data_IF_411660139381
#
_entry.id   IF_411660139381
#
_cell.length_a   1.000
_cell.length_b   1.000
_cell.length_c   1.000
_cell.angle_alpha   90.00
_cell.angle_beta   90.00
_cell.angle_gamma   90.00
#
_symmetry.space_group_name_H-M   'P 1'
#
loop_
_entity.id
_entity.type
_entity.pdbx_description
1 polymer ?
#
# COMPACT_ATOMS: atom_id res chain seq x y z
N UNK A 1 -32.35 -2.93 13.44
CA UNK A 1 -32.68 -3.75 12.51
C UNK A 1 -31.58 -3.75 11.31
N UNK A 2 -31.25 -4.77 11.42
CA UNK A 2 -30.11 -5.31 10.40
C UNK A 2 -30.60 -4.57 8.94
N UNK A 3 -29.94 -3.93 8.15
CA UNK A 3 -30.49 -3.67 6.62
C UNK A 3 -30.05 -5.04 5.92
N UNK A 4 -31.19 -5.81 5.41
CA UNK A 4 -30.96 -6.88 4.76
C UNK A 4 -30.24 -6.46 3.63
N UNK A 5 -29.16 -6.94 3.35
CA UNK A 5 -28.33 -7.01 2.30
C UNK A 5 -29.27 -7.29 1.17
N UNK A 6 -29.27 -6.29 -0.27
CA UNK A 6 -30.13 -7.27 -1.11
C UNK A 6 -29.48 -8.57 -1.86
N UNK A 7 -30.13 -9.53 -2.10
CA UNK A 7 -29.35 -10.54 -2.97
C UNK A 7 -28.42 -9.93 -4.29
N UNK A 8 -29.01 -9.13 -4.49
CA UNK A 8 -27.95 -8.54 -5.62
C UNK A 8 -26.55 -8.09 -5.47
N UNK A 9 -26.57 -7.29 -3.80
CA UNK A 9 -25.53 -6.84 -3.25
C UNK A 9 -24.59 -7.95 -2.70
N UNK A 10 -25.02 -8.88 -1.95
CA UNK A 10 -24.47 -9.87 -1.92
C UNK A 10 -23.85 -10.83 -3.27
N UNK A 11 -24.37 -11.20 -3.97
CA UNK A 11 -24.16 -11.97 -5.85
C UNK A 11 -23.20 -10.62 -5.85
N UNK A 12 -23.10 -9.41 -6.07
CA UNK A 12 -22.37 -8.70 -6.68
C UNK A 12 -21.15 -8.50 -5.93
N UNK A 13 -20.89 -8.62 -4.58
CA UNK A 13 -19.33 -8.98 -3.75
C UNK A 13 -19.00 -10.10 -3.87
N UNK A 14 -19.86 -11.20 -3.84
CA UNK A 14 -19.18 -12.43 -4.75
C UNK A 14 -18.62 -12.76 -6.01
N UNK A 15 -19.23 -12.16 -7.21
CA UNK A 15 -18.92 -11.64 -7.91
C UNK A 15 -17.48 -10.60 -7.95
N UNK A 16 -17.53 -9.81 -7.59
CA UNK A 16 -16.28 -8.73 -7.16
C UNK A 16 -15.17 -9.63 -6.40
N UNK A 17 -15.56 -10.47 -5.65
CA UNK A 17 -14.34 -10.87 -4.97
C UNK A 17 -13.86 -12.29 -5.93
N UNK A 18 -14.70 -12.83 -6.68
CA UNK A 18 -14.10 -13.58 -7.95
C UNK A 18 -13.14 -13.15 -9.40
N UNK A 19 -13.69 -11.95 -9.68
CA UNK A 19 -12.53 -11.17 -10.33
C UNK A 19 -11.92 -10.10 -9.83
N UNK A 20 -11.78 -10.17 -8.91
CA UNK A 20 -10.72 -8.97 -8.44
C UNK A 20 -9.15 -9.64 -8.84
N UNK A 21 -8.03 -8.41 -8.73
CA UNK A 21 -6.93 -8.81 -9.42
C UNK A 21 -6.21 -10.17 -8.41
N UNK A 22 -5.44 -10.68 -8.09
CA UNK A 22 -4.70 -11.31 -7.64
C UNK A 22 -3.93 -10.83 -6.86
N UNK A 23 -3.30 -9.55 -6.41
CA UNK A 23 -2.88 -9.12 -5.51
C UNK A 23 -4.18 -8.64 -4.18
N UNK A 24 -5.08 -8.34 -4.86
CA UNK A 24 -6.37 -8.02 -3.40
C UNK A 24 -6.81 -9.79 -3.26
N UNK A 25 -6.82 -10.37 -3.67
CA UNK A 25 -7.65 -11.52 -3.40
C UNK A 25 -6.85 -12.13 -2.32
N UNK A 26 -5.55 -11.74 -2.57
CA UNK A 26 -4.33 -12.70 -1.81
C UNK A 26 -4.09 -11.85 -0.03
N UNK A 27 -4.91 -10.85 -0.19
CA UNK A 27 -4.66 -10.29 1.22
C UNK A 27 -4.47 -11.12 2.48
N UNK A 28 -3.53 -11.16 2.73
CA UNK A 28 -3.71 -11.82 4.19
C UNK A 28 -5.29 -11.74 5.19
N UNK A 29 -5.96 -12.43 5.79
CA UNK A 29 -7.03 -12.83 6.81
C UNK A 29 -6.56 -12.21 8.40
N UNK A 30 -5.25 -12.63 8.40
CA UNK A 30 -4.64 -12.77 9.80
C UNK A 30 -3.33 -11.90 9.84
N UNK A 31 -2.70 -11.49 11.33
CA UNK A 31 -1.63 -11.13 11.11
C UNK A 31 -0.70 -12.45 11.13
N UNK A 32 -0.88 -13.10 11.46
CA UNK A 32 -0.27 -14.79 11.02
C UNK A 32 0.31 -14.88 9.77
N UNK A 33 -0.64 -14.49 9.06
CA UNK A 33 -0.21 -14.74 7.36
C UNK A 33 0.08 -13.90 6.74
N UNK A 34 0.04 -12.28 7.32
CA UNK A 34 0.83 -11.64 7.09
C UNK A 34 2.43 -11.10 7.18
N UNK A 35 3.29 -11.22 5.75
CA UNK A 35 4.21 -11.55 5.47
C UNK A 35 5.07 -9.72 5.64
N UNK A 36 6.00 -10.37 6.20
CA UNK A 36 6.72 -9.41 6.57
C UNK A 36 6.77 -8.19 7.73
N UNK A 37 7.42 -7.37 8.24
CA UNK A 37 6.95 -5.86 8.99
C UNK A 37 7.22 -6.21 10.66
N UNK A 38 7.81 -7.57 11.02
CA UNK A 38 7.73 -7.99 12.53
C UNK A 38 8.24 -6.78 13.35
N UNK A 39 8.64 -5.71 13.22
CA UNK A 39 9.01 -4.75 13.89
C UNK A 39 7.68 -3.87 14.24
N UNK A 40 6.84 -3.90 13.74
CA UNK A 40 5.29 -3.47 13.89
C UNK A 40 4.62 -4.35 14.20
N UNK A 41 4.24 -5.68 13.71
CA UNK A 41 3.61 -6.65 13.53
C UNK A 41 3.57 -7.43 14.67
N UNK A 42 5.29 -7.74 15.39
CA UNK A 42 5.16 -8.68 15.91
C UNK A 42 4.17 -8.64 17.24
N UNK A 43 4.37 -10.04 17.61
CA UNK A 43 3.96 -10.28 19.29
C UNK A 43 3.34 -9.43 20.52
N UNK A 44 5.13 -8.98 20.66
CA UNK A 44 5.41 -7.90 21.54
C UNK A 44 5.38 -6.32 21.23
N UNK A 45 5.05 -5.87 20.09
CA UNK A 45 5.29 -4.51 19.34
C UNK A 45 3.69 -3.75 20.11
N UNK A 46 3.88 -2.52 20.13
CA UNK A 46 3.03 -1.65 20.63
C UNK A 46 2.01 -1.58 20.17
N UNK A 47 1.75 -2.06 18.28
CA UNK A 47 0.45 -2.31 17.98
C UNK A 47 -0.18 -3.09 17.96
N UNK A 48 0.27 -4.91 18.36
CA UNK A 48 -0.17 -5.50 18.59
C UNK A 48 -1.04 -5.39 20.36
N UNK A 49 -0.52 -5.12 21.00
CA UNK A 49 -0.49 -4.90 22.50
C UNK A 49 -1.60 -3.66 22.60
N UNK A 50 -1.80 -2.71 21.76
CA UNK A 50 -2.65 -1.85 21.49
C UNK A 50 -4.16 -2.29 21.28
N UNK A 51 -3.87 -3.52 20.39
CA UNK A 51 -5.29 -3.78 19.66
C UNK A 51 -5.97 -4.71 20.83
N UNK A 52 -4.87 -5.59 21.36
CA UNK A 52 -5.28 -6.21 22.46
C UNK A 52 -5.89 -6.12 23.87
N UNK A 53 -5.88 -4.50 23.79
CA UNK A 53 -6.07 -3.93 25.08
C UNK A 53 -7.15 -2.88 24.91
N UNK A 54 -8.09 -3.52 23.54
CA UNK A 54 -9.02 -2.50 22.48
C UNK A 54 -8.84 -0.94 23.02
N UNK A 55 -7.59 -0.58 22.98
CA UNK A 55 -6.86 0.75 23.32
C UNK A 55 -6.15 1.60 21.83
N UNK A 56 -6.70 0.78 20.87
CA UNK A 56 -6.15 1.29 19.03
C UNK A 56 -5.80 3.00 19.11
N UNK A 57 -4.55 3.55 19.37
CA UNK A 57 -4.63 4.95 18.84
C UNK A 57 -4.56 5.25 17.35
N UNK A 58 -4.98 6.51 17.23
CA UNK A 58 -4.16 6.85 15.61
C UNK A 58 -3.37 7.13 15.04
N UNK A 59 -3.15 6.44 13.75
CA UNK A 59 -1.42 6.40 13.30
C UNK A 59 -1.41 6.91 11.91
N UNK A 60 -0.37 6.86 10.91
CA UNK A 60 -0.11 6.81 10.07
C UNK A 60 0.85 5.61 9.73
N UNK A 61 0.52 5.11 8.62
CA UNK A 61 1.58 3.71 7.78
C UNK A 61 2.36 4.80 6.57
N UNK A 62 3.30 5.13 6.67
CA UNK A 62 4.14 5.49 5.85
C UNK A 62 5.37 4.19 5.14
N UNK A 63 5.62 4.29 4.08
CA UNK A 63 6.40 3.50 3.40
C UNK A 63 5.98 2.92 1.86
N UNK A 64 7.45 2.26 1.14
CA UNK A 64 6.87 2.33 -0.10
C UNK A 64 5.81 1.22 -0.61
N UNK A 65 5.78 1.42 -2.10
CA UNK A 65 4.54 0.82 -2.55
C UNK A 65 4.65 -0.27 -2.18
N UNK A 66 3.09 -1.17 -2.44
CA UNK A 66 3.09 -2.83 -2.02
C UNK A 66 3.80 -3.34 -0.86
N UNK A 67 4.62 -2.34 0.76
CA UNK A 67 4.45 -3.09 1.48
C UNK A 67 3.33 -3.60 2.49
N UNK A 68 2.46 -2.90 2.35
CA UNK A 68 1.57 -4.26 3.10
C UNK A 68 0.57 -2.69 3.87
N UNK A 69 0.60 -1.66 3.73
CA UNK A 69 -0.14 -0.57 4.34
C UNK A 69 -1.39 -0.49 4.12
N UNK A 70 -2.21 -0.67 3.00
CA UNK A 70 -3.81 -1.12 3.39
C UNK A 70 -4.28 -2.17 3.54
N UNK A 71 -3.28 -2.84 3.58
CA UNK A 71 -3.89 -5.03 3.98
C UNK A 71 -3.67 -4.55 5.97
N UNK A 72 -2.50 -3.93 6.25
CA UNK A 72 -2.28 -3.73 7.74
C UNK A 72 -3.37 -2.75 8.42
N UNK A 73 -3.94 -2.08 7.55
CA UNK A 73 -5.19 -1.03 7.85
C UNK A 73 -5.94 -1.87 8.43
N UNK A 74 -6.56 -2.63 7.25
CA UNK A 74 -7.57 -3.74 7.33
C UNK A 74 -7.38 -4.49 8.24
N UNK A 75 -6.68 -5.17 8.74
CA UNK A 75 -6.13 -6.23 9.36
C UNK A 75 -6.44 -5.67 11.04
N UNK A 76 -6.30 -4.30 11.19
CA UNK A 76 -5.76 -3.80 12.52
C UNK A 76 -7.49 -3.47 12.35
N UNK A 77 -8.32 -3.43 11.80
CA UNK A 77 -10.29 -2.95 12.11
C UNK A 77 -10.24 -4.20 12.17
N UNK A 78 -10.59 -5.49 12.33
CA UNK A 78 -10.73 -6.12 12.29
C UNK A 78 -11.17 -7.13 13.96
N UNK A 79 -10.09 -6.83 14.31
CA UNK A 79 -9.67 -7.55 16.05
C UNK A 79 -10.44 -6.08 16.67
N UNK A 80 -10.89 -4.88 15.98
CA UNK A 80 -11.40 -3.98 17.18
C UNK A 80 -12.25 -3.52 17.00
N UNK A 81 -13.63 -4.60 16.68
CA UNK A 81 -15.46 -4.19 16.44
C UNK A 81 -15.35 -3.12 16.11
N UNK A 82 -14.75 -2.18 15.39
CA UNK A 82 -15.01 -1.01 14.74
C UNK A 82 -15.59 -1.14 13.38
N UNK A 83 -16.50 0.00 13.11
CA UNK A 83 -16.37 0.35 11.86
C UNK A 83 -15.32 0.94 10.73
N UNK A 84 -15.73 0.28 9.46
CA UNK A 84 -14.08 0.24 9.04
C UNK A 84 -14.95 1.31 7.84
N UNK A 85 -14.28 2.66 7.39
CA UNK A 85 -14.90 3.36 6.36
C UNK A 85 -13.54 3.73 5.48
N UNK A 86 -12.98 3.31 4.75
CA UNK A 86 -11.92 3.46 4.04
C UNK A 86 -12.25 4.51 3.32
N UNK A 87 -11.36 5.31 2.74
CA UNK A 87 -11.63 6.65 2.08
C UNK A 87 -10.39 7.06 0.80
N UNK A 88 -10.52 7.18 -0.44
CA UNK A 88 -9.57 7.37 -1.35
C UNK A 88 -9.28 8.73 -1.07
N UNK A 89 -8.12 9.54 -0.69
CA UNK A 89 -7.98 10.64 -0.80
C UNK A 89 -7.77 11.61 -2.49
N UNK A 90 -7.74 10.57 -3.70
CA UNK A 90 -7.55 10.62 -5.05
C UNK A 90 -9.18 10.98 -4.87
N UNK A 91 -10.71 10.30 -5.25
CA UNK A 91 -11.63 10.79 -5.31
C UNK A 91 -12.69 11.55 -4.01
N UNK A 92 -12.02 11.43 -3.12
CA UNK A 92 -13.27 11.96 -2.27
C UNK A 92 -13.10 13.24 -1.27
N UNK A 93 -13.94 13.95 -1.22
CA UNK A 93 -13.89 15.37 -1.02
C UNK A 93 -14.65 15.66 0.34
N UNK A 94 -14.51 16.44 0.50
CA UNK A 94 -15.25 17.33 2.21
C UNK A 94 -16.34 16.82 2.47
N UNK A 95 -17.57 16.72 1.46
CA UNK A 95 -18.74 16.06 1.54
C UNK A 95 -18.35 15.03 2.32
N UNK A 96 -18.03 13.54 1.89
CA UNK A 96 -17.68 12.65 1.74
C UNK A 96 -16.88 12.49 3.32
N UNK A 97 -16.20 13.17 3.64
CA UNK A 97 -15.17 13.27 4.95
C UNK A 97 -17.01 13.94 6.37
N UNK A 98 -17.40 14.67 5.88
CA UNK A 98 -18.19 14.53 6.93
C UNK A 98 -19.49 13.41 6.89
N UNK A 99 -19.78 13.10 6.07
CA UNK A 99 -20.86 12.18 6.09
C UNK A 99 -20.33 11.13 6.71
N UNK A 100 -18.87 10.85 6.69
CA UNK A 100 -18.03 9.57 7.46
C UNK A 100 -18.31 10.01 8.99
N UNK A 101 -17.99 11.27 9.17
CA UNK A 101 -18.35 11.23 10.36
C UNK A 101 -19.49 11.76 11.31
N UNK A 102 -20.46 12.26 10.48
CA UNK A 102 -21.77 12.18 10.93
C UNK A 102 -22.00 10.15 11.24
N UNK A 103 -21.68 9.78 10.54
CA UNK A 103 -22.00 7.84 10.53
C UNK A 103 -21.21 7.79 11.99
N UNK A 104 -19.49 8.01 11.97
CA UNK A 104 -19.45 7.89 13.17
C UNK A 104 -20.09 8.19 14.64
N UNK A 105 -20.59 9.33 14.39
CA UNK A 105 -21.19 9.82 15.50
C UNK A 105 -22.19 9.17 15.95
N UNK A 106 -22.93 9.25 14.92
CA UNK A 106 -24.67 7.73 15.02
C UNK A 106 -23.92 6.50 15.72
N UNK A 107 -23.02 6.22 15.09
CA UNK A 107 -22.63 4.57 15.58
C UNK A 107 -22.15 4.52 16.95
N UNK A 108 -20.71 5.59 17.49
CA UNK A 108 -20.81 6.10 18.87
C UNK A 108 -22.10 6.10 19.73
N UNK A 109 -23.01 6.98 19.08
CA UNK A 109 -24.36 7.39 20.27
C UNK A 109 -25.25 5.93 20.31
N UNK A 110 -25.37 5.00 18.90
CA UNK A 110 -26.28 3.94 18.96
C UNK A 110 -26.12 2.93 19.52
N UNK A 111 -24.50 2.62 18.88
CA UNK A 111 -24.24 1.42 18.94
C UNK A 111 -23.00 1.12 19.82
N UNK A 112 -22.26 2.16 20.84
CA UNK A 112 -21.12 2.70 21.26
C UNK A 112 -20.28 1.70 20.28
N UNK A 113 -19.83 1.90 19.21
CA UNK A 113 -19.70 1.28 18.33
C UNK A 113 -18.08 2.43 17.77
N UNK A 114 -17.22 2.18 17.42
CA UNK A 114 -15.89 2.65 17.57
C UNK A 114 -15.20 3.10 15.90
N UNK A 115 -15.59 3.96 15.47
CA UNK A 115 -15.13 3.68 13.38
C UNK A 115 -13.61 4.07 13.64
N UNK A 116 -13.24 3.36 12.24
CA UNK A 116 -11.97 3.48 12.02
C UNK A 116 -11.92 4.24 10.31
N UNK A 117 -11.73 5.54 10.49
CA UNK A 117 -11.80 6.58 8.56
C UNK A 117 -10.21 5.91 8.50
N UNK A 118 -10.10 5.02 7.68
CA UNK A 118 -8.84 4.41 7.10
C UNK A 118 -8.96 5.51 5.52
N UNK A 119 -7.38 6.20 5.13
CA UNK A 119 -7.63 7.48 4.61
C UNK A 119 -6.29 6.69 3.55
N UNK A 120 -6.77 5.71 2.46
CA UNK A 120 -5.02 5.72 1.60
C UNK A 120 -4.92 7.16 0.76
N UNK A 121 -3.43 7.38 0.36
CA UNK A 121 -2.94 8.12 -0.21
C UNK A 121 -2.92 9.89 0.39
N UNK A 122 -2.94 9.41 1.59
CA UNK A 122 -3.32 10.99 2.93
C UNK A 122 -2.64 11.98 2.28
N UNK A 123 -1.13 12.36 2.13
CA UNK A 123 -0.35 13.35 0.86
C UNK A 123 -1.54 14.10 -0.44
N UNK A 124 -2.67 13.61 -0.82
CA UNK A 124 -2.91 14.00 -1.61
C UNK A 124 -4.43 14.95 -1.31
N UNK A 125 -4.36 14.79 0.01
CA UNK A 125 -5.36 15.29 1.19
C UNK A 125 -5.02 17.00 1.04
N UNK A 126 -5.69 17.73 0.63
CA UNK A 126 -5.33 19.75 0.82
C UNK A 126 -5.62 19.66 2.45
N UNK A 127 -4.81 20.71 2.95
CA UNK A 127 -4.88 20.84 4.36
C UNK A 127 -6.15 21.48 4.56
N UNK A 128 -7.35 21.79 4.40
CA UNK A 128 -8.48 21.82 4.31
C UNK A 128 -9.50 20.57 4.63
N UNK A 129 -8.86 19.48 3.66
CA UNK A 129 -9.46 18.53 3.97
C UNK A 129 -9.20 17.50 5.34
N UNK A 130 -7.68 17.78 5.71
CA UNK A 130 -7.07 17.37 6.62
C UNK A 130 -7.95 18.06 7.93
N UNK A 131 -7.64 19.02 7.99
CA UNK A 131 -8.69 20.08 8.90
C UNK A 131 -10.10 19.85 9.28
N UNK A 132 -10.75 18.93 8.25
CA UNK A 132 -12.17 18.73 9.08
C UNK A 132 -11.99 17.32 9.55
N UNK A 133 -10.48 16.33 9.58
CA UNK A 133 -10.84 15.08 10.01
C UNK A 133 -10.47 15.47 11.75
N UNK A 134 -9.60 16.23 11.76
CA UNK A 134 -8.43 16.78 12.77
C UNK A 134 -9.40 16.93 14.00
N UNK A 135 -10.66 17.39 14.31
CA UNK A 135 -11.36 17.58 15.20
C UNK A 135 -12.27 15.99 15.94
N UNK A 136 -12.27 15.36 15.12
CA UNK A 136 -12.86 14.23 15.25
C UNK A 136 -11.96 13.40 15.83
N UNK A 137 -11.05 13.27 15.39
CA UNK A 137 -9.53 12.68 16.16
C UNK A 137 -9.11 12.96 17.29
N UNK A 138 -8.92 14.07 17.66
CA UNK A 138 -9.44 14.84 19.29
C UNK A 138 -9.87 14.74 20.06
N UNK A 139 -11.53 14.27 19.66
CA UNK A 139 -12.38 14.15 20.52
C UNK A 139 -12.54 12.59 20.59
N UNK A 140 -11.63 11.88 20.14
CA UNK A 140 -12.22 10.43 19.86
C UNK A 140 -13.44 9.66 19.29
N UNK A 141 -14.69 10.70 18.19
CA UNK A 141 -15.03 10.30 17.27
C UNK A 141 -14.33 9.00 16.27
N UNK A 142 -13.35 9.29 15.95
CA UNK A 142 -12.76 8.48 14.80
C UNK A 142 -11.89 7.98 15.54
N UNK A 143 -10.97 6.89 15.09
CA UNK A 143 -9.63 6.71 14.96
C UNK A 143 -9.30 6.71 13.84
N UNK A 144 -8.24 7.61 13.45
CA UNK A 144 -7.55 8.14 12.21
C UNK A 144 -6.40 7.10 11.48
N UNK A 145 -6.36 6.41 10.49
CA UNK A 145 -5.48 5.62 9.76
C UNK A 145 -4.89 6.36 8.75
N UNK A 146 -3.89 6.79 8.75
CA UNK A 146 -3.92 7.56 7.22
C UNK A 146 -2.33 6.20 6.31
N UNK A 147 -2.39 6.43 5.54
CA UNK A 147 -1.37 5.47 4.41
C UNK A 147 -0.60 6.72 3.69
N UNK A 148 0.82 6.35 3.64
CA UNK A 148 1.39 7.40 2.38
C UNK A 148 2.74 6.64 1.86
N UNK A 149 2.94 6.62 0.92
CA UNK A 149 4.35 6.70 0.50
C UNK A 149 5.44 7.95 0.24
N UNK A 150 4.44 8.81 0.94
CA UNK A 150 5.16 10.59 0.81
C UNK A 150 5.81 10.66 2.09
N UNK A 151 6.59 11.58 2.62
CA UNK A 151 7.23 11.69 3.83
C UNK A 151 6.35 12.58 4.72
N UNK A 152 5.78 11.71 5.90
CA UNK A 152 4.29 12.38 6.54
C UNK A 152 4.84 13.69 7.18
N UNK A 153 6.00 14.53 7.43
CA UNK A 153 6.27 15.86 7.72
C UNK A 153 6.08 16.66 7.18
N UNK A 154 5.90 16.17 5.64
CA UNK A 154 6.06 17.68 4.67
C UNK A 154 4.32 17.53 4.16
N UNK A 155 3.42 16.36 4.15
CA UNK A 155 2.56 16.05 3.74
C UNK A 155 1.44 16.01 4.51
N UNK A 156 1.28 16.01 5.68
CA UNK A 156 0.47 15.79 6.80
C UNK A 156 0.44 17.15 7.50
N UNK A 157 -0.74 17.63 8.14
CA UNK A 157 -0.61 18.80 8.91
C UNK A 157 0.24 18.33 10.44
N UNK A 158 0.78 19.28 10.85
CA UNK A 158 1.78 19.19 12.27
C UNK A 158 0.40 18.91 13.49
N UNK A 159 -0.91 19.79 13.32
CA UNK A 159 -1.90 19.02 14.37
C UNK A 159 -2.19 17.68 14.16
N UNK A 160 -2.66 17.30 13.58
CA UNK A 160 -2.88 16.09 12.81
C UNK A 160 -1.69 14.86 13.05
N UNK A 161 -0.24 15.30 12.77
CA UNK A 161 0.75 14.59 12.57
C UNK A 161 1.07 14.63 14.41
N UNK A 162 1.35 15.09 15.29
CA UNK A 162 0.99 15.35 17.06
C UNK A 162 0.44 14.47 17.67
N UNK A 163 -0.72 14.62 16.70
CA UNK A 163 -2.31 13.47 17.49
C UNK A 163 -1.73 11.66 17.26
N UNK A 164 -0.93 11.70 15.68
CA UNK A 164 -1.00 10.10 15.18
C UNK A 164 0.73 9.57 15.54
N UNK A 165 0.83 7.93 15.72
CA UNK A 165 2.01 7.79 15.72
C UNK A 165 2.32 7.16 14.21
N UNK A 166 3.54 7.68 13.83
CA UNK A 166 3.95 6.89 12.60
C UNK A 166 4.81 5.48 12.43
N UNK A 167 4.17 4.81 11.75
CA UNK A 167 4.75 3.64 11.44
C UNK A 167 5.78 3.34 10.41
N UNK A 168 6.71 2.97 10.08
CA UNK A 168 7.25 3.26 9.38
C UNK A 168 7.40 1.97 8.54
N UNK A 169 6.72 1.30 7.20
CA UNK A 169 6.94 0.16 6.35
C UNK A 169 8.09 -0.34 5.57
N UNK A 170 8.73 -1.39 5.68
CA UNK A 170 10.02 -1.25 5.26
C UNK A 170 9.30 -1.93 3.51
N UNK A 171 9.89 -1.62 2.66
CA UNK A 171 10.13 -2.61 1.58
C UNK A 171 10.25 -4.32 1.70
N UNK A 172 9.41 -4.99 0.97
CA UNK A 172 9.08 -6.53 1.45
C UNK A 172 10.68 -6.87 1.02
N UNK A 173 11.37 -7.62 1.51
CA UNK A 173 12.74 -8.81 1.62
C UNK A 173 12.14 -9.26 0.31
N UNK A 174 13.43 -9.94 -0.59
CA UNK A 174 13.26 -10.70 -2.01
C UNK A 174 12.96 -12.17 -1.34
N UNK A 175 13.02 -12.57 -0.23
CA UNK A 175 12.68 -13.76 0.24
C UNK A 175 10.80 -13.85 0.64
N UNK A 176 10.64 -12.54 1.55
CA UNK A 176 9.05 -12.39 1.79
C UNK A 176 8.52 -12.44 0.41
N UNK A 177 8.79 -11.48 -0.88
CA UNK A 177 8.02 -11.77 -1.95
C UNK A 177 8.31 -12.98 -2.39
N UNK A 178 9.31 -13.82 -2.46
CA UNK A 178 8.82 -15.18 -2.79
C UNK A 178 7.65 -16.13 -1.93
N UNK A 179 8.15 -15.99 -0.90
CA UNK A 179 6.70 -16.43 0.00
C UNK A 179 5.40 -16.42 -0.44
N UNK A 180 5.37 -14.79 -0.99
CA UNK A 180 3.64 -14.59 -0.99
C UNK A 180 3.63 -15.25 -2.57
N UNK A 181 4.55 -14.96 -3.57
CA UNK A 181 4.66 -15.95 -4.75
C UNK A 181 3.93 -16.92 -5.11
N UNK A 182 5.01 -17.75 -4.03
CA UNK A 182 4.46 -19.30 -3.64
C UNK A 182 3.60 -19.57 -3.32
N UNK A 183 3.22 -19.07 -1.96
CA UNK A 183 1.65 -19.25 -1.39
C UNK A 183 0.09 -18.72 -2.47
N UNK A 184 0.67 -17.83 -3.40
CA UNK A 184 -0.44 -17.27 -4.84
C UNK A 184 -0.53 -18.91 -5.42
N UNK A 185 0.85 -19.38 -5.86
CA UNK A 185 0.26 -20.73 -6.61
C UNK A 185 -0.22 -22.04 -6.27
N UNK A 186 -0.10 -21.73 -4.74
CA UNK A 186 -0.75 -22.94 -4.23
C UNK A 186 -2.22 -23.00 -3.29
N UNK A 187 -2.29 -21.44 -2.91
CA UNK A 187 -3.47 -21.38 -2.49
C UNK A 187 -4.86 -21.87 -3.67
N UNK A 188 -5.72 -22.68 -3.30
CA UNK A 188 -6.76 -23.07 -4.23
C UNK A 188 -8.04 -21.96 -4.02
N UNK A 189 -8.36 -21.44 -2.86
CA UNK A 189 -9.32 -20.39 -2.71
C UNK A 189 -9.15 -18.86 -2.79
N UNK A 190 -8.16 -17.77 -2.89
CA UNK A 190 -7.91 -16.72 -2.82
C UNK A 190 -6.36 -16.94 -3.81
N UNK A 191 -6.17 -18.05 -4.24
CA UNK A 191 -4.88 -17.94 -5.79
C UNK A 191 -5.03 -18.86 -6.62
N UNK A 192 -3.98 -18.85 -7.13
CA UNK A 192 -4.10 -19.36 -8.47
C UNK A 192 -4.11 -21.40 -8.55
N UNK A 193 -3.63 -21.85 -6.97
CA UNK A 193 -3.62 -23.28 -6.83
C UNK A 193 -4.60 -23.94 -7.63
N UNK A 194 -5.55 -23.82 -7.95
CA UNK A 194 -6.97 -24.44 -9.23
C UNK A 194 -6.69 -24.46 -10.78
N UNK A 195 -5.11 -23.65 -11.50
CA UNK A 195 -4.64 -23.49 -12.44
C UNK A 195 -3.67 -24.67 -12.91
N UNK A 196 -3.00 -25.05 -11.49
CA UNK A 196 -2.07 -26.08 -12.02
C UNK A 196 -0.81 -25.48 -12.31
N UNK A 197 -0.65 -24.19 -11.96
CA UNK A 197 0.66 -23.50 -12.29
C UNK A 197 2.26 -23.92 -11.78
N UNK A 198 3.18 -24.10 -12.83
CA UNK A 198 3.79 -24.53 -12.34
C UNK A 198 5.49 -23.60 -12.79
N UNK A 199 6.13 -22.83 -11.85
CA UNK A 199 6.79 -21.81 -11.91
C UNK A 199 8.52 -22.10 -12.35
N UNK A 200 8.77 -22.05 -13.43
CA UNK A 200 10.20 -22.35 -12.84
C UNK A 200 11.51 -21.32 -12.13
N UNK A 201 12.01 -22.07 -11.22
CA UNK A 201 13.01 -21.15 -10.73
C UNK A 201 13.97 -19.72 -10.88
N UNK A 202 14.23 -20.14 -12.49
CA UNK A 202 14.84 -18.53 -13.44
C UNK A 202 13.46 -17.10 -13.30
N UNK A 203 12.11 -17.75 -13.05
CA UNK A 203 10.68 -16.95 -13.45
C UNK A 203 10.43 -16.84 -11.98
N UNK A 204 10.63 -17.86 -10.93
CA UNK A 204 10.10 -17.04 -9.77
C UNK A 204 11.44 -15.66 -9.26
N UNK A 205 12.66 -16.22 -9.26
CA UNK A 205 13.60 -15.09 -9.53
C UNK A 205 13.53 -13.86 -9.83
N UNK A 206 13.28 -13.67 -11.33
CA UNK A 206 13.19 -12.62 -12.37
C UNK A 206 11.47 -11.86 -11.28
N UNK A 207 10.57 -12.86 -11.25
CA UNK A 207 9.26 -11.99 -10.45
C UNK A 207 9.73 -11.47 -9.16
N UNK A 208 10.60 -11.36 -8.10
CA UNK A 208 10.93 -11.17 -7.14
C UNK A 208 11.98 -9.84 -7.36
N UNK A 209 13.36 -10.08 -8.37
CA UNK A 209 13.98 -9.11 -8.70
C UNK A 209 12.95 -7.97 -9.27
N UNK A 210 12.17 -7.95 -10.40
CA UNK A 210 12.07 -6.82 -10.93
C UNK A 210 10.64 -6.39 -9.93
N UNK A 211 10.19 -7.00 -8.94
CA UNK A 211 8.90 -6.77 -8.04
C UNK A 211 9.30 -5.70 -6.68
N UNK A 212 10.77 -5.63 -7.00
CA UNK A 212 11.56 -4.67 -6.04
C UNK A 212 11.19 -4.20 -4.39
N UNK A 213 10.70 -5.21 -3.76
CA UNK A 213 10.00 -5.34 -2.75
C UNK A 213 8.51 -4.92 -2.28
N UNK A 214 7.85 -4.57 -3.88
CA UNK A 214 6.23 -4.47 -4.10
C UNK A 214 5.56 -5.76 -4.21
N UNK A 215 4.86 -6.35 -3.30
CA UNK A 215 4.14 -7.82 -3.68
C UNK A 215 2.86 -7.66 -4.68
N UNK A 216 2.21 -6.17 -5.15
CA UNK A 216 1.67 -6.00 -5.99
C UNK A 216 1.72 -6.45 -7.17
N UNK A 217 3.11 -6.37 -7.36
CA UNK A 217 3.90 -6.05 -8.90
C UNK A 217 3.76 -7.59 -8.93
N UNK A 218 4.38 -8.10 -7.66
CA UNK A 218 4.97 -9.89 -7.95
C UNK A 218 3.90 -10.40 -8.82
N UNK A 219 2.89 -9.85 -7.52
CA UNK A 219 1.07 -11.15 -8.09
C UNK A 219 0.90 -10.62 -8.86
N UNK A 220 0.62 -9.59 -9.42
CA UNK A 220 0.11 -9.02 -11.05
C UNK A 220 0.45 -9.43 -12.31
N UNK A 221 2.01 -9.49 -12.04
CA UNK A 221 2.82 -10.41 -13.18
C UNK A 221 2.53 -12.08 -13.25
N UNK A 222 2.75 -12.64 -12.15
CA UNK A 222 2.58 -13.79 -11.75
C UNK A 222 0.93 -14.15 -12.47
N UNK A 223 0.03 -13.21 -12.44
CA UNK A 223 -1.15 -13.43 -12.46
C UNK A 223 -1.52 -13.18 -14.36
N UNK A 224 -0.88 -12.37 -14.46
CA UNK A 224 -0.72 -12.06 -16.24
C UNK A 224 -0.12 -13.73 -16.93
N UNK A 225 0.98 -13.90 -15.86
CA UNK A 225 1.73 -15.17 -16.56
C UNK A 225 1.15 -16.01 -16.52
N UNK A 226 0.40 -16.61 -15.63
CA UNK A 226 -0.49 -17.69 -15.59
C UNK A 226 -1.55 -17.70 -16.33
N UNK A 227 -2.33 -16.50 -16.84
CA UNK A 227 -3.50 -16.46 -17.47
C UNK A 227 -3.16 -16.50 -19.01
N UNK A 228 -1.91 -16.05 -19.40
CA UNK A 228 -1.31 -16.26 -20.91
C UNK A 228 -1.03 -17.77 -21.11
N UNK A 229 -0.50 -18.59 -20.56
CA UNK A 229 -0.19 -20.06 -21.02
C UNK A 229 -1.95 -20.87 -21.24
N UNK A 230 -1.46 -21.37 -22.12
CA UNK A 230 -2.69 -22.59 -22.12
C UNK A 230 -2.55 -24.00 -21.17
N UNK A 231 -2.90 -25.01 -20.53
CA UNK A 231 -2.84 -25.68 -20.27
C UNK A 231 -2.37 -26.72 -20.64
N UNK A 232 -1.21 -27.76 -20.62
CA UNK A 232 -0.67 -29.31 -21.09
C UNK A 232 -1.83 -30.32 -21.06
N UNK A 233 -1.81 -31.28 -21.92
CA UNK A 233 -2.45 -32.49 -21.67
C UNK A 233 -2.17 -33.00 -20.08
N UNK A 234 -1.95 -32.70 -18.87
CA UNK A 234 -1.96 -33.73 -17.98
C UNK A 234 -3.03 -31.79 -17.05
N UNK A 235 -3.30 -31.23 -17.45
CA UNK A 235 -3.66 -29.28 -17.78
C UNK A 235 -3.03 -28.59 -16.23
N UNK A 236 -1.34 -29.02 -16.57
CA UNK A 236 -0.27 -28.38 -16.18
C UNK A 236 -0.35 -27.01 -17.03
N UNK A 237 0.04 -25.67 -16.23
CA UNK A 237 0.53 -24.29 -17.04
C UNK A 237 2.10 -24.40 -16.44
N UNK A 238 2.65 -24.49 -17.77
CA UNK A 238 4.26 -24.50 -17.10
C UNK A 238 4.77 -22.68 -17.78
N UNK A 239 5.27 -22.07 -16.65
CA UNK A 239 5.28 -20.56 -16.75
C UNK A 239 7.06 -20.48 -16.80
N UNK A 240 7.66 -20.03 -17.93
CA UNK A 240 9.10 -20.01 -17.77
C UNK A 240 9.95 -18.61 -17.67
N UNK A 241 10.87 -18.52 -18.14
CA UNK A 241 11.44 -16.97 -17.74
C UNK A 241 11.04 -16.09 -19.00
N UNK A 242 10.88 -16.73 -20.16
CA UNK A 242 10.37 -15.98 -21.63
C UNK A 242 8.70 -14.98 -20.90
N UNK A 243 7.98 -16.03 -20.51
CA UNK A 243 6.68 -15.85 -20.38
C UNK A 243 6.33 -14.79 -19.23
N UNK A 244 7.36 -15.10 -17.91
CA UNK A 244 7.45 -13.98 -17.25
C UNK A 244 8.12 -12.41 -17.39
N UNK A 245 9.25 -12.58 -18.56
CA UNK A 245 9.68 -11.53 -19.31
C UNK A 245 9.00 -10.66 -19.35
N UNK A 246 7.72 -11.16 -20.73
CA UNK A 246 6.82 -10.22 -21.36
C UNK A 246 5.54 -10.08 -20.53
N UNK A 247 5.33 -10.92 -19.49
CA UNK A 247 4.00 -10.53 -18.56
C UNK A 247 4.61 -8.95 -17.79
N UNK A 248 6.27 -9.12 -17.43
CA UNK A 248 6.89 -7.83 -17.19
C UNK A 248 7.02 -6.57 -17.86
N UNK A 249 6.85 -6.60 -19.33
CA UNK A 249 7.47 -5.68 -20.02
C UNK A 249 6.07 -4.66 -20.85
N UNK A 250 4.99 -5.11 -20.38
CA UNK A 250 3.82 -4.03 -20.15
C UNK A 250 3.93 -3.28 -19.22
N UNK A 251 4.44 -3.03 -18.29
CA UNK A 251 4.89 -1.98 -17.80
C UNK A 251 6.27 -0.91 -18.32
N UNK A 252 5.61 -0.25 -18.58
CA UNK A 252 6.62 0.77 -18.65
C UNK A 252 7.63 1.11 -17.58
N UNK A 253 8.97 1.78 -17.21
CA UNK A 253 9.49 1.89 -16.20
C UNK A 253 8.87 3.14 -15.25
N UNK A 254 7.85 2.67 -14.46
CA UNK A 254 7.25 4.07 -13.71
C UNK A 254 9.03 4.56 -13.26
N UNK A 255 9.59 5.20 -13.29
CA UNK A 255 10.15 5.89 -12.46
C UNK A 255 9.76 6.79 -11.60
N UNK A 256 9.91 5.97 -10.42
CA UNK A 256 9.87 6.43 -8.98
C UNK A 256 9.80 7.76 -8.92
N UNK A 257 9.26 8.78 -8.99
CA UNK A 257 9.09 10.25 -8.84
C UNK A 257 9.10 10.19 -7.45
N UNK A 258 10.08 10.98 -6.77
CA UNK A 258 10.60 11.47 -5.25
C UNK A 258 10.19 9.69 -4.55
N UNK A 259 11.21 8.93 -4.61
CA UNK A 259 11.55 8.05 -3.75
C UNK A 259 12.17 8.31 -2.87
N UNK A 260 12.35 7.87 -1.29
CA UNK A 260 13.47 8.25 -0.30
C UNK A 260 14.80 8.35 -0.77
N UNK A 261 15.49 8.09 -1.92
CA UNK A 261 16.81 8.19 -2.23
C UNK A 261 16.42 9.84 -2.66
N UNK A 262 15.83 10.10 -2.85
CA UNK A 262 15.89 11.89 -3.31
C UNK A 262 15.86 12.51 -2.04
N UNK A 263 14.65 12.64 -1.30
CA UNK A 263 15.53 12.96 0.12
C UNK A 263 16.30 12.81 0.82
N UNK A 264 16.95 11.66 0.46
CA UNK A 264 18.57 11.10 1.34
C UNK A 264 19.09 12.24 1.15
N UNK A 265 19.51 12.17 -0.40
CA UNK A 265 20.00 12.67 -1.30
C UNK A 265 19.91 14.72 -0.79
N UNK A 266 19.44 14.83 -0.97
CA UNK A 266 19.20 16.40 -0.62
C UNK A 266 19.25 16.33 1.08
N UNK A 267 19.03 15.67 1.82
CA UNK A 267 19.60 15.60 3.27
C UNK A 267 21.19 15.13 3.39
N UNK A 268 21.70 14.77 2.42
CA UNK A 268 22.97 14.25 2.62
C UNK A 268 23.70 15.55 2.08
N UNK A 269 23.32 16.02 1.13
CA UNK A 269 23.60 17.53 0.35
C UNK A 269 23.58 18.59 2.05
N UNK A 270 22.39 18.90 2.04
CA UNK A 270 22.29 19.95 3.40
C UNK A 270 23.63 19.22 4.71
N UNK A 271 23.75 18.27 5.20
CA UNK A 271 24.66 18.06 6.03
C UNK A 271 26.33 18.04 5.46
N UNK A 272 26.05 18.04 4.01
CA UNK A 272 27.71 18.14 3.89
C UNK A 272 27.92 19.99 3.84
N UNK A 273 26.82 20.50 3.44
CA UNK A 273 27.30 21.70 3.22
C UNK A 273 27.28 22.26 4.91
N UNK A 274 26.18 21.75 6.01
CA UNK A 274 26.87 22.17 7.33
C UNK A 274 27.68 21.98 8.11
N UNK A 275 28.43 20.34 7.34
CA UNK A 275 29.56 20.00 7.65
C UNK A 275 30.98 20.64 7.37
N UNK A 276 30.57 21.47 6.34
CA UNK A 276 31.78 22.17 5.52
C UNK A 276 32.97 21.58 5.24
N UNK A 277 32.10 20.29 3.92
CA UNK A 277 33.10 19.29 3.10
C UNK A 277 32.25 19.65 1.64
N UNK A 278 33.49 20.42 1.04
CA UNK A 278 32.75 20.93 -0.78
C UNK A 278 33.01 19.62 -1.25
N UNK A 279 33.71 18.85 -0.96
CA UNK A 279 33.60 17.17 -1.80
C UNK A 279 32.36 16.29 -1.26
N UNK A 280 32.12 16.51 -0.44
CA UNK A 280 30.58 15.47 -0.16
C UNK A 280 29.84 16.67 -0.29
N UNK A 281 29.61 17.96 -0.35
CA UNK A 281 28.54 18.77 -1.25
C UNK A 281 28.20 18.50 -2.99
N UNK A 282 29.56 19.13 -3.29
CA UNK A 282 29.79 18.90 -4.84
C UNK A 282 29.44 17.13 -5.15
N UNK A 283 29.76 16.18 -4.70
CA UNK A 283 29.19 14.76 -4.83
C UNK A 283 27.62 15.03 -4.99
N UNK A 284 26.86 15.10 -3.77
CA UNK A 284 25.74 14.62 -3.32
C UNK A 284 24.85 16.32 -4.74
N UNK A 285 25.39 17.30 -4.81
CA UNK A 285 25.16 18.25 -6.01
C UNK A 285 24.82 17.58 -7.41
N UNK A 286 26.09 16.82 -7.81
CA UNK A 286 25.81 16.35 -8.74
C UNK A 286 24.56 15.28 -9.07
N UNK A 287 24.77 14.55 -7.92
CA UNK A 287 23.98 13.41 -8.24
C UNK A 287 22.31 13.81 -7.91
N UNK A 288 21.85 15.19 -7.42
CA UNK A 288 20.76 15.75 -7.25
C UNK A 288 20.44 15.83 -9.47
N UNK A 289 21.58 16.78 -9.44
CA UNK A 289 21.39 17.62 -10.86
C UNK A 289 21.06 16.57 -12.12
N UNK A 290 21.90 15.11 -11.86
CA UNK A 290 21.87 14.35 -12.66
C UNK A 290 20.40 13.81 -13.07
N UNK A 291 19.76 13.34 -11.48
CA UNK A 291 18.52 12.69 -11.43
C UNK A 291 17.52 14.03 -11.77
N UNK A 292 17.42 14.96 -11.80
CA UNK A 292 16.62 16.02 -12.27
C UNK A 292 16.53 16.35 -13.53
N UNK A 293 17.84 16.40 -14.13
CA UNK A 293 18.14 16.42 -15.76
C UNK A 293 17.81 14.72 -16.29
N UNK A 294 17.61 13.90 -15.87
CA UNK A 294 17.07 12.67 -16.51
C UNK A 294 15.11 12.88 -16.37
N UNK A 295 14.96 12.98 -15.50
CA UNK A 295 13.21 13.94 -15.13
C UNK A 295 12.58 15.10 -16.92
N UNK A 296 13.74 15.64 -16.12
CA UNK A 296 13.63 16.83 -17.96
C UNK A 296 13.55 16.01 -19.17
N UNK A 297 14.69 15.29 -19.83
CA UNK A 297 14.70 14.74 -21.00
C UNK A 297 13.37 13.56 -21.04
N UNK A 298 12.70 13.39 -19.80
CA UNK A 298 12.10 12.14 -20.64
C UNK A 298 10.48 13.19 -20.11
N UNK A 299 10.57 14.08 -19.79
CA UNK A 299 9.65 15.14 -19.82
C UNK A 299 8.92 16.14 -21.18
N UNK A 300 10.45 15.97 -22.00
CA UNK A 300 10.47 16.55 -22.93
C UNK A 300 9.74 16.03 -24.12
N UNK A 301 10.04 14.46 -24.19
CA UNK A 301 9.49 13.60 -25.72
C UNK A 301 8.53 13.41 -25.46
N UNK A 302 7.12 13.62 -24.52
CA UNK A 302 5.76 13.83 -24.50
C UNK A 302 5.19 14.89 -24.81
N UNK A 303 6.18 15.64 -25.52
CA UNK A 303 5.34 17.48 -25.66
C UNK A 303 5.93 17.50 -27.24
N UNK A 304 6.12 16.83 -28.22
CA UNK A 304 6.24 17.13 -29.49
C UNK A 304 5.03 18.11 -30.31
N UNK A 305 4.56 18.91 -30.33
CA UNK A 305 4.04 19.89 -31.54
C UNK A 305 3.56 21.03 -30.55
N UNK A 306 4.57 22.07 -30.90
CA UNK A 306 4.43 23.12 -31.23
C UNK A 306 4.09 23.97 -32.70
N UNK A 307 2.57 24.40 -32.58
CA UNK A 307 2.02 24.90 -33.71
C UNK A 307 2.10 26.48 -33.55
#
# INVERSE_FOLDING_TARGET
MAQAESLFEHNRRQWAGKEAPLAERMRPPSFDEFVGQQHIVGSERVLRKALEADRLPSFILWGPPGSGKTTLARLVAQPANASFSPVSAVTSGVADLRRIVGEAQENQAMHQQKTILFVDEIHRFNKSQQDVILPHVYDGTVIFIGATTEYPAFEVISPLLSRCRVFTLEALSPEHVGDIVRRALVDHVTGLGKLHADLAPGALEQLVIVANGDARVALNALETAVFAVEPDDCGQRKIDLGIVSDALQRRSPMYAKAGEGHYDTISAFIKSVRGSSPDGALYWLCLLYTSDAADERSSVDLGGRRI
#
